data_IF_438969914905
#
_entry.id   IF_438969914905
#
_cell.length_a   1.000
_cell.length_b   1.000
_cell.length_c   1.000
_cell.angle_alpha   90.00
_cell.angle_beta   90.00
_cell.angle_gamma   90.00
#
_symmetry.space_group_name_H-M   'P 1'
#
loop_
_entity.id
_entity.type
_entity.pdbx_description
1 polymer ?
#
# COMPACT_ATOMS: atom_id res chain seq x y z
N UNK A 1 -8.00 7.01 12.55
CA UNK A 1 -6.51 8.12 12.12
C UNK A 1 -5.63 6.95 12.22
N UNK A 2 -5.34 6.01 10.58
CA UNK A 2 -4.09 4.92 10.75
C UNK A 2 -3.04 5.76 9.95
N UNK A 3 -1.96 5.55 10.11
CA UNK A 3 -0.86 5.72 9.55
C UNK A 3 -1.09 5.12 7.64
N UNK A 4 -1.07 6.16 6.75
CA UNK A 4 -0.56 5.75 5.57
C UNK A 4 0.02 4.83 4.52
N UNK A 5 1.16 4.71 5.66
CA UNK A 5 1.94 3.49 5.11
C UNK A 5 1.89 1.85 5.71
N UNK A 6 1.65 1.85 7.19
CA UNK A 6 1.61 0.46 7.77
C UNK A 6 -0.30 0.37 7.60
N UNK A 7 -0.88 0.97 7.80
CA UNK A 7 -2.32 0.92 8.24
C UNK A 7 -2.44 0.52 9.31
N UNK A 8 -1.78 1.24 10.10
CA UNK A 8 -1.66 0.64 11.85
C UNK A 8 -1.88 2.45 12.59
N UNK A 9 -2.70 2.22 13.62
CA UNK A 9 -2.81 3.92 14.66
C UNK A 9 -1.20 3.74 14.98
N UNK A 10 -0.97 5.18 14.62
CA UNK A 10 0.44 5.78 15.05
C UNK A 10 0.35 5.95 16.52
N UNK A 11 1.96 5.29 16.65
CA UNK A 11 2.01 6.07 17.82
C UNK A 11 2.85 7.23 18.14
N UNK A 12 3.15 7.95 17.22
CA UNK A 12 3.78 8.95 16.87
C UNK A 12 3.14 9.63 15.53
N UNK A 13 1.88 9.92 15.66
CA UNK A 13 1.47 10.64 14.50
C UNK A 13 1.86 12.10 14.42
N UNK A 14 2.53 12.05 12.46
CA UNK A 14 3.00 13.50 12.30
C UNK A 14 2.10 13.33 11.00
N UNK A 15 1.76 14.63 10.14
CA UNK A 15 1.29 14.86 9.41
C UNK A 15 1.95 15.38 8.32
N UNK A 16 1.99 15.05 6.80
CA UNK A 16 2.85 15.87 5.92
C UNK A 16 1.88 16.86 5.57
N UNK A 17 2.41 18.31 5.52
CA UNK A 17 1.67 19.59 4.97
C UNK A 17 1.13 19.41 3.19
N UNK A 18 2.12 18.41 2.92
CA UNK A 18 2.13 18.20 1.16
C UNK A 18 0.88 17.22 1.14
N UNK A 19 0.50 16.07 1.79
CA UNK A 19 -0.41 15.30 1.01
C UNK A 19 -1.67 15.24 2.18
N UNK A 20 -1.68 16.17 3.37
CA UNK A 20 -2.31 16.53 4.43
C UNK A 20 -3.10 14.65 5.41
N UNK A 21 -2.04 13.66 4.55
CA UNK A 21 -2.25 12.31 5.41
C UNK A 21 -1.54 12.49 6.88
N UNK A 22 -1.88 11.28 7.39
CA UNK A 22 -1.54 11.24 9.30
C UNK A 22 -0.16 9.77 8.38
N UNK A 23 1.07 10.14 9.28
CA UNK A 23 2.26 8.97 9.24
C UNK A 23 2.83 8.66 10.58
N UNK A 24 3.13 7.13 10.83
CA UNK A 24 4.19 7.22 11.72
C UNK A 24 5.22 7.96 11.96
N UNK A 25 5.81 8.70 12.53
CA UNK A 25 6.75 9.32 12.29
C UNK A 25 8.16 8.49 11.93
N UNK A 26 8.10 7.25 12.77
CA UNK A 26 9.33 6.54 12.42
C UNK A 26 9.19 6.28 10.52
N UNK A 27 8.25 5.51 10.29
CA UNK A 27 8.11 5.28 8.82
C UNK A 27 8.61 6.15 7.56
N UNK A 28 7.66 7.91 8.29
CA UNK A 28 7.39 8.66 7.03
C UNK A 28 9.47 9.30 7.00
N UNK A 29 9.82 9.56 8.30
CA UNK A 29 11.14 9.88 8.06
C UNK A 29 12.29 9.16 7.24
N UNK A 30 11.87 7.75 7.86
CA UNK A 30 12.75 6.80 6.85
C UNK A 30 12.27 6.85 5.32
N UNK A 31 10.96 7.14 4.77
CA UNK A 31 10.85 6.89 3.78
C UNK A 31 11.30 8.61 2.76
N UNK A 32 11.22 9.37 3.64
CA UNK A 32 11.95 10.68 3.16
C UNK A 32 13.36 10.61 3.02
N UNK A 33 14.03 9.75 3.62
CA UNK A 33 15.60 9.53 3.66
C UNK A 33 15.81 9.22 2.43
N UNK A 34 15.10 7.92 2.48
CA UNK A 34 15.28 7.10 0.93
C UNK A 34 14.93 7.53 -0.38
N UNK A 35 14.11 8.15 -0.09
CA UNK A 35 13.65 8.74 -1.64
C UNK A 35 13.20 10.30 -1.66
N UNK A 36 12.87 11.21 -0.55
CA UNK A 36 13.12 12.35 -0.57
C UNK A 36 11.43 13.32 -1.21
N UNK A 37 10.52 12.08 -1.13
CA UNK A 37 8.98 12.62 -1.67
C UNK A 37 7.91 12.01 -0.29
N UNK A 38 6.81 12.43 -0.83
CA UNK A 38 5.91 12.32 -0.17
C UNK A 38 5.35 10.83 -0.93
N UNK A 39 4.92 9.96 0.42
CA UNK A 39 4.75 8.03 -0.43
C UNK A 39 3.47 8.26 -1.07
N UNK A 40 2.81 9.04 -0.67
CA UNK A 40 1.04 9.24 -1.57
C UNK A 40 1.29 10.31 -2.90
N UNK A 41 1.57 11.09 -2.42
CA UNK A 41 1.63 12.70 -3.81
C UNK A 41 2.50 12.06 -5.00
N UNK A 42 4.01 11.96 -4.45
CA UNK A 42 4.95 12.03 -4.94
C UNK A 42 5.60 13.33 -5.29
N UNK A 43 5.12 13.86 -4.30
CA UNK A 43 5.90 15.71 -4.46
C UNK A 43 6.93 15.60 -3.27
N UNK A 44 8.13 16.86 -3.74
CA UNK A 44 9.13 16.35 -2.82
C UNK A 44 9.02 17.17 -1.18
N UNK A 45 9.20 16.70 -0.53
CA UNK A 45 9.38 16.83 0.82
C UNK A 45 10.15 16.90 1.71
N UNK A 46 10.10 17.25 2.89
CA UNK A 46 11.36 17.51 4.00
C UNK A 46 11.34 16.94 4.95
N UNK A 47 12.30 16.25 6.04
CA UNK A 47 11.40 16.42 7.51
C UNK A 47 10.83 17.46 8.48
N UNK A 48 10.90 18.50 7.84
CA UNK A 48 10.85 20.01 8.34
C UNK A 48 9.18 20.58 7.89
N UNK A 49 8.94 19.42 6.89
CA UNK A 49 7.35 19.51 6.14
C UNK A 49 6.82 18.74 7.38
N UNK A 50 6.75 17.83 8.20
CA UNK A 50 6.11 17.04 8.87
C UNK A 50 5.75 17.80 10.11
N UNK A 51 4.88 17.90 10.48
CA UNK A 51 3.76 18.55 11.32
C UNK A 51 3.69 17.38 12.62
N UNK A 52 3.68 17.59 13.85
CA UNK A 52 3.61 16.43 14.70
C UNK A 52 1.98 16.61 15.23
N UNK A 53 1.22 16.07 15.55
CA UNK A 53 -0.19 15.64 16.00
C UNK A 53 -0.36 15.36 17.53
N UNK A 54 -0.56 15.72 18.22
CA UNK A 54 -0.63 15.41 19.96
C UNK A 54 -1.76 15.48 20.11
N UNK A 55 -2.07 13.65 19.86
CA UNK A 55 -3.32 12.82 20.18
C UNK A 55 -3.84 13.25 21.62
N UNK A 56 -4.87 13.32 22.25
CA UNK A 56 -5.53 13.45 23.72
C UNK A 56 -6.44 12.36 23.52
N UNK A 57 -6.66 10.86 24.14
CA UNK A 57 -5.71 10.45 24.86
C UNK A 57 -4.86 9.78 23.39
N UNK A 58 -3.35 9.32 24.20
CA UNK A 58 -2.42 8.75 23.36
C UNK A 58 -3.20 7.67 23.16
N UNK A 59 -2.94 7.21 21.50
CA UNK A 59 -3.52 5.60 21.31
C UNK A 59 -2.51 4.54 21.71
N UNK A 60 -2.48 4.22 23.09
CA UNK A 60 -2.04 3.28 23.48
C UNK A 60 -2.59 1.90 23.41
N UNK A 61 -2.05 0.92 22.61
CA UNK A 61 -2.91 0.07 22.40
C UNK A 61 -2.62 -0.97 23.78
N UNK A 62 -3.86 -1.96 24.25
CA UNK A 62 -3.77 -2.55 25.60
C UNK A 62 -2.61 -3.43 25.54
N UNK A 63 -1.59 -3.54 26.81
CA UNK A 63 -0.70 -4.54 26.50
C UNK A 63 -1.83 -6.09 26.66
N UNK A 64 -1.58 -7.09 25.99
CA UNK A 64 -2.10 -8.53 25.94
C UNK A 64 -1.93 -9.10 27.46
N UNK A 65 -2.23 -9.16 28.46
CA UNK A 65 -1.61 -9.99 29.35
C UNK A 65 -0.95 -11.24 29.81
N UNK A 66 -0.72 -12.01 28.20
CA UNK A 66 0.39 -13.07 27.72
C UNK A 66 1.52 -12.52 27.41
N UNK A 67 2.10 -11.48 27.31
CA UNK A 67 3.64 -10.97 26.91
C UNK A 67 4.44 -10.57 28.52
N UNK A 68 4.60 -11.06 29.31
CA UNK A 68 5.20 -11.08 30.62
C UNK A 68 6.56 -12.20 30.78
N UNK A 69 6.80 -12.79 30.28
CA UNK A 69 7.44 -13.96 30.44
C UNK A 69 8.36 -14.13 28.71
N UNK A 70 9.82 -14.35 29.16
CA UNK A 70 10.88 -14.68 27.72
C UNK A 70 10.10 -15.76 26.65
N UNK A 71 9.81 -16.94 27.40
CA UNK A 71 9.07 -17.43 26.50
C UNK A 71 7.94 -17.23 25.34
N UNK A 72 7.07 -16.07 26.50
CA UNK A 72 5.58 -15.73 25.61
C UNK A 72 6.21 -14.84 24.62
N UNK A 73 7.17 -13.76 25.16
CA UNK A 73 7.58 -12.91 23.87
C UNK A 73 8.08 -13.57 22.48
N UNK A 74 9.21 -14.29 22.78
CA UNK A 74 9.68 -15.40 21.44
C UNK A 74 8.62 -15.75 20.62
N UNK A 75 7.44 -16.73 21.21
CA UNK A 75 6.32 -17.29 20.70
C UNK A 75 5.70 -16.22 19.72
N UNK A 76 5.62 -15.12 20.38
CA UNK A 76 4.63 -13.92 19.74
C UNK A 76 5.45 -13.64 18.84
N UNK A 77 6.89 -13.02 18.89
CA UNK A 77 7.54 -12.79 17.64
C UNK A 77 7.63 -13.68 16.73
N UNK A 78 7.96 -15.36 16.66
CA UNK A 78 7.41 -16.12 15.92
C UNK A 78 6.21 -16.59 15.24
N UNK A 79 4.96 -16.14 15.67
CA UNK A 79 3.99 -15.78 15.41
C UNK A 79 3.45 -14.54 14.55
N UNK A 80 4.01 -13.49 14.81
CA UNK A 80 4.03 -12.61 13.64
C UNK A 80 4.75 -13.01 12.46
N UNK A 81 5.99 -13.23 12.99
CA UNK A 81 7.50 -13.79 11.59
C UNK A 81 6.67 -14.46 10.36
N UNK A 82 5.61 -15.42 11.26
CA UNK A 82 5.25 -16.51 10.25
C UNK A 82 4.27 -16.15 9.46
N UNK A 83 3.27 -14.78 10.36
CA UNK A 83 2.11 -14.56 9.76
C UNK A 83 2.83 -13.25 8.45
N UNK A 84 3.12 -12.60 8.82
CA UNK A 84 3.92 -11.56 7.76
C UNK A 84 5.11 -12.39 6.24
N UNK A 85 5.58 -13.85 6.82
CA UNK A 85 6.19 -14.54 6.03
C UNK A 85 5.11 -15.22 4.87
N UNK A 86 3.82 -15.83 5.55
CA UNK A 86 2.26 -16.07 4.80
C UNK A 86 1.98 -15.11 4.01
N UNK A 87 1.95 -13.69 4.91
CA UNK A 87 1.41 -12.50 4.02
C UNK A 87 1.96 -12.36 2.54
N UNK A 88 3.54 -11.95 2.79
CA UNK A 88 4.49 -11.88 1.87
C UNK A 88 4.24 -13.16 0.63
N UNK A 89 4.41 -14.00 1.23
CA UNK A 89 3.48 -15.41 -0.26
C UNK A 89 2.53 -15.05 -0.67
N UNK A 90 1.66 -15.28 -0.39
CA UNK A 90 0.43 -14.64 -0.48
C UNK A 90 0.33 -13.52 -1.57
N UNK A 91 1.06 -12.63 -1.16
CA UNK A 91 0.72 -11.61 -1.96
C UNK A 91 1.88 -11.63 -3.26
N UNK A 92 2.92 -12.02 -3.15
CA UNK A 92 3.15 -12.57 -4.41
C UNK A 92 3.23 -13.15 -5.76
N UNK A 93 2.31 -14.15 -4.80
CA UNK A 93 1.63 -15.09 -5.78
C UNK A 93 0.55 -14.58 -6.55
N UNK A 94 -0.33 -13.18 -6.03
CA UNK A 94 -1.30 -12.92 -6.16
C UNK A 94 -1.34 -11.65 -7.31
N UNK A 95 -0.27 -10.84 -7.07
CA UNK A 95 0.62 -10.11 -8.00
C UNK A 95 1.19 -11.37 -9.12
N UNK A 96 1.70 -12.19 -8.98
CA UNK A 96 1.82 -13.11 -10.43
C UNK A 96 0.94 -13.58 -11.16
N UNK A 97 -0.73 -13.87 -10.63
CA UNK A 97 -1.73 -14.05 -10.95
C UNK A 97 -2.03 -12.96 -11.87
N UNK A 98 -2.26 -11.92 -10.86
CA UNK A 98 -2.95 -10.61 -11.64
C UNK A 98 -2.19 -10.02 -12.86
N UNK A 99 -0.71 -9.88 -13.15
CA UNK A 99 0.23 -10.03 -14.38
C UNK A 99 -0.33 -10.73 -15.47
N UNK A 100 -0.25 -11.99 -14.92
CA UNK A 100 -1.03 -12.88 -16.11
C UNK A 100 -2.44 -12.94 -16.56
N UNK A 101 -3.16 -12.38 -15.68
CA UNK A 101 -5.32 -11.55 -16.24
C UNK A 101 -4.84 -10.47 -16.79
N UNK A 102 -3.64 -9.83 -16.75
CA UNK A 102 -3.71 -8.65 -17.24
C UNK A 102 -3.37 -8.91 -18.81
N UNK A 103 -2.22 -9.74 -18.91
CA UNK A 103 -1.89 -10.15 -20.41
C UNK A 103 -2.75 -10.55 -20.74
N UNK A 104 -3.64 -11.54 -20.75
CA UNK A 104 -5.01 -12.25 -21.17
C UNK A 104 -5.83 -11.24 -21.48
N UNK A 105 -5.69 -10.12 -21.03
CA UNK A 105 -7.12 -8.72 -21.01
C UNK A 105 -6.49 -8.20 -21.77
N UNK A 106 -5.38 -7.55 -21.78
CA UNK A 106 -4.48 -6.61 -22.79
C UNK A 106 -4.72 -7.70 -24.25
N UNK A 107 -4.31 -9.09 -24.53
CA UNK A 107 -4.62 -9.71 -25.83
C UNK A 107 -5.70 -9.71 -26.43
N UNK A 108 -6.64 -9.39 -25.70
CA UNK A 108 -8.13 -9.92 -25.86
C UNK A 108 -8.94 -8.59 -26.26
N UNK A 109 -8.34 -7.83 -25.68
CA UNK A 109 -8.82 -6.18 -25.81
C UNK A 109 -7.60 -5.63 -27.13
N UNK A 110 -7.04 -6.26 -27.43
CA UNK A 110 -6.45 -6.13 -28.86
C UNK A 110 -7.17 -6.84 -29.52
N UNK A 111 -7.47 -8.16 -29.91
CA UNK A 111 -8.29 -9.21 -30.67
C UNK A 111 -9.68 -8.45 -30.66
N UNK A 112 -10.59 -7.99 -29.74
CA UNK A 112 -11.47 -7.35 -29.95
C UNK A 112 -11.62 -5.98 -30.72
N UNK A 113 -10.37 -5.05 -30.58
CA UNK A 113 -10.14 -4.05 -31.71
C UNK A 113 -10.37 -4.20 -33.19
N UNK A 114 -9.43 -4.89 -33.23
CA UNK A 114 -9.11 -5.45 -34.94
C UNK A 114 -10.65 -6.26 -35.26
N UNK A 115 -11.27 -6.82 -34.78
CA UNK A 115 -12.63 -7.21 -34.93
C UNK A 115 -13.68 -5.83 -34.95
N UNK A 116 -13.59 -5.16 -34.24
CA UNK A 116 -14.59 -3.76 -34.53
C UNK A 116 -13.77 -3.15 -35.70
N UNK A 117 -12.94 -3.12 -36.12
CA UNK A 117 -11.99 -2.21 -37.46
C UNK A 117 -12.49 -3.16 -38.15
N UNK A 118 -12.59 -4.42 -38.42
CA UNK A 118 -12.93 -5.09 -39.71
C UNK A 118 -14.44 -4.51 -39.65
N UNK A 119 -15.47 -4.96 -38.80
CA UNK A 119 -16.73 -4.63 -38.95
C UNK A 119 -17.04 -3.54 -39.34
N UNK A 120 -16.37 -2.46 -39.14
CA UNK A 120 -16.61 -0.82 -39.22
C UNK A 120 -16.50 -0.93 -40.82
N UNK A 121 -15.28 -1.32 -41.34
CA UNK A 121 -15.12 -1.43 -42.47
C UNK A 121 -16.51 -1.98 -43.87
N UNK A 122 -16.64 -3.37 -42.96
CA UNK A 122 -17.78 -3.98 -43.63
C UNK A 122 -19.23 -3.09 -43.70
N UNK A 123 -19.58 -2.39 -42.63
CA UNK A 123 -20.78 -1.70 -42.07
C UNK A 123 -20.92 -0.40 -43.05
N UNK A 124 -19.81 -0.04 -43.52
CA UNK A 124 -19.34 1.52 -44.29
C UNK A 124 -19.73 1.00 -45.52
N UNK A 125 -18.89 -0.35 -45.84
CA UNK A 125 -19.32 -0.72 -47.66
C UNK A 125 -20.86 -1.17 -47.67
N UNK A 126 -21.77 -1.76 -46.85
CA UNK A 126 -22.73 -2.13 -47.09
C UNK A 126 -23.82 -0.87 -47.56
N UNK A 127 -23.14 0.85 -46.71
CA UNK A 127 -24.68 1.62 -46.94
C UNK A 127 -23.71 2.16 -48.13
N UNK A 128 -22.80 2.54 -48.79
CA UNK A 128 -22.44 2.62 -49.93
C UNK A 128 -23.38 2.00 -50.88
#
# INVERSE_FOLDING_TARGET
>A
MFCAISGEAPEQPVVSVKSGNIFERRLIEKYISEHGRDPVTNEEITADDLIEIKTTPETVKPRPPKLSSVPSLLSSLQNEWDSVMLESFTLKQQYQQVRQELSHALYQNDAATRVIARLKKERDAARE
#
